data_IF_949011303579
#
_entry.id   IF_949011303579
#
_cell.length_a   1.000
_cell.length_b   1.000
_cell.length_c   1.000
_cell.angle_alpha   90.00
_cell.angle_beta   90.00
_cell.angle_gamma   90.00
#
_symmetry.space_group_name_H-M   'P 1'
#
loop_
_entity.id
_entity.type
_entity.pdbx_description
1 polymer ?
#
# COMPACT_ATOMS: atom_id res chain seq x y z
N UNK A 1 1.25 -2.06 -14.51
CA UNK A 1 1.35 -3.41 -14.43
C UNK A 1 0.71 -4.25 -15.50
N UNK A 2 -0.27 -3.99 -15.27
CA UNK A 2 -1.52 -4.53 -16.18
C UNK A 2 -2.03 -4.02 -17.33
N UNK A 3 -1.76 -2.41 -17.12
CA UNK A 3 -2.35 -1.88 -19.09
C UNK A 3 -0.90 -2.30 -19.73
N UNK A 4 0.44 -2.26 -19.24
CA UNK A 4 1.68 -2.26 -19.99
C UNK A 4 2.00 -3.51 -20.24
N UNK A 5 1.59 -4.37 -19.85
CA UNK A 5 1.71 -5.62 -19.93
C UNK A 5 0.30 -6.56 -19.62
N UNK A 6 -0.73 -7.03 -20.73
CA UNK A 6 -2.35 -7.59 -19.94
C UNK A 6 -1.72 -9.00 -20.24
N UNK A 7 -0.91 -9.27 -20.48
CA UNK A 7 -1.08 -10.78 -20.54
C UNK A 7 -0.04 -11.39 -19.48
N UNK A 8 0.87 -10.51 -18.59
CA UNK A 8 1.45 -10.68 -17.13
C UNK A 8 -0.11 -10.93 -16.30
N UNK A 9 0.24 -12.03 -15.44
CA UNK A 9 -0.26 -12.85 -14.35
C UNK A 9 -0.18 -12.15 -12.67
N UNK A 10 -0.71 -10.95 -12.59
CA UNK A 10 -0.38 -10.43 -11.53
C UNK A 10 -1.14 -10.68 -10.19
N UNK A 11 -0.39 -10.38 -9.09
CA UNK A 11 -1.08 -11.21 -7.74
C UNK A 11 -0.91 -10.36 -6.64
N UNK A 12 -1.75 -9.79 -6.04
CA UNK A 12 -1.67 -8.61 -5.03
C UNK A 12 -2.23 -9.42 -3.39
N UNK A 13 -1.20 -9.25 -2.23
CA UNK A 13 -2.12 -9.45 -1.51
C UNK A 13 -1.34 -8.85 -0.08
N UNK A 14 -1.60 -8.67 0.84
CA UNK A 14 -1.28 -8.54 2.38
C UNK A 14 -0.14 -9.44 3.07
N UNK A 15 0.57 -9.36 3.28
CA UNK A 15 1.98 -10.03 4.51
C UNK A 15 0.80 -10.75 5.24
N UNK A 16 0.17 -10.31 5.59
CA UNK A 16 -0.91 -11.03 6.91
C UNK A 16 -2.26 -11.87 6.33
N UNK A 17 -2.67 -11.79 5.05
CA UNK A 17 -3.38 -13.05 4.12
C UNK A 17 -1.89 -14.02 3.73
N UNK A 18 -1.16 -13.48 3.51
CA UNK A 18 0.41 -14.80 3.19
C UNK A 18 0.14 -15.85 4.67
N UNK A 19 0.86 -14.88 5.65
CA UNK A 19 0.81 -15.86 6.96
C UNK A 19 -0.37 -16.21 7.32
N UNK A 20 -1.55 -15.84 7.14
CA UNK A 20 -2.96 -17.12 7.45
C UNK A 20 -3.20 -18.25 6.34
N UNK A 21 -2.63 -17.77 5.00
CA UNK A 21 -2.34 -18.87 4.12
C UNK A 21 -1.62 -19.97 4.33
N UNK A 22 -0.49 -19.25 4.57
CA UNK A 22 0.83 -20.33 5.14
C UNK A 22 0.44 -21.27 6.12
N UNK A 23 -0.20 -20.34 7.67
CA UNK A 23 -0.61 -21.22 8.51
C UNK A 23 -1.59 -22.84 8.28
N UNK A 24 -2.63 -22.44 7.48
CA UNK A 24 -3.61 -23.34 7.06
C UNK A 24 -3.00 -24.33 6.22
N UNK A 25 -1.72 -24.08 5.76
CA UNK A 25 -0.94 -24.81 4.40
C UNK A 25 -0.15 -25.72 5.33
N UNK A 26 0.36 -24.96 6.44
CA UNK A 26 1.47 -26.14 7.33
C UNK A 26 0.34 -26.86 8.61
N UNK A 27 -0.98 -25.96 8.80
CA UNK A 27 -1.44 -27.07 9.84
C UNK A 27 -1.86 -28.16 8.98
N UNK A 28 -2.44 -28.57 7.94
CA UNK A 28 -2.77 -29.30 6.49
C UNK A 28 -1.79 -30.01 6.21
N UNK A 29 -0.29 -29.62 6.29
CA UNK A 29 0.13 -30.62 5.31
C UNK A 29 0.82 -30.23 3.84
N UNK A 30 -0.23 -28.84 3.48
CA UNK A 30 -0.69 -28.44 1.95
C UNK A 30 1.03 -27.72 1.81
N UNK A 31 2.09 -27.63 1.90
CA UNK A 31 2.74 -26.79 1.68
C UNK A 31 2.86 -26.33 0.47
N UNK A 32 3.22 -27.84 0.01
CA UNK A 32 3.69 -28.09 -1.66
C UNK A 32 2.88 -27.26 -2.34
N UNK A 33 1.11 -27.66 -2.16
CA UNK A 33 0.07 -26.97 -3.01
C UNK A 33 -0.05 -25.28 -2.92
N UNK A 34 0.37 -24.82 -1.86
CA UNK A 34 0.79 -23.39 -1.44
C UNK A 34 1.63 -22.54 -2.30
N UNK A 35 3.18 -23.60 -2.37
CA UNK A 35 4.27 -22.71 -2.89
C UNK A 35 3.68 -23.11 -4.59
N UNK A 36 2.63 -24.35 -5.26
CA UNK A 36 2.69 -24.32 -6.53
C UNK A 36 1.53 -22.86 -7.07
N UNK A 37 0.73 -22.53 -5.87
CA UNK A 37 -0.29 -21.87 -6.21
C UNK A 37 0.27 -20.13 -6.46
N UNK A 38 1.38 -19.99 -6.26
CA UNK A 38 1.93 -18.74 -6.21
C UNK A 38 3.20 -18.91 -7.79
N UNK A 39 3.68 -19.75 -7.88
CA UNK A 39 4.39 -20.40 -9.08
C UNK A 39 3.43 -19.90 -10.75
N UNK A 40 2.32 -20.23 -10.29
CA UNK A 40 1.34 -19.02 -11.57
C UNK A 40 1.38 -17.87 -11.97
N UNK A 41 1.57 -16.62 -10.98
CA UNK A 41 2.37 -15.92 -11.34
C UNK A 41 3.72 -15.23 -11.63
N UNK A 42 3.30 -14.20 -12.69
CA UNK A 42 4.67 -13.56 -13.04
C UNK A 42 4.83 -12.12 -12.05
N UNK A 43 4.05 -11.99 -11.57
CA UNK A 43 4.34 -10.44 -10.74
C UNK A 43 3.89 -10.79 -9.26
N UNK A 44 4.17 -10.85 -8.01
CA UNK A 44 3.73 -10.77 -7.10
C UNK A 44 4.01 -9.66 -5.85
N UNK A 45 2.43 -8.72 -5.38
CA UNK A 45 2.56 -7.59 -4.83
C UNK A 45 2.63 -7.59 -3.70
N UNK A 46 3.34 -7.90 -2.64
CA UNK A 46 3.20 -8.33 -0.89
C UNK A 46 3.17 -6.77 -0.20
N UNK A 47 1.61 -6.39 0.36
CA UNK A 47 1.99 -5.25 1.21
C UNK A 47 2.11 -5.06 2.19
N UNK A 48 2.96 -4.20 3.23
CA UNK A 48 3.01 -4.40 4.72
C UNK A 48 3.79 -5.49 5.41
N UNK A 49 5.17 -5.80 4.57
CA UNK A 49 6.03 -6.79 5.24
C UNK A 49 6.65 -6.58 6.80
N UNK A 50 6.20 -5.16 7.44
CA UNK A 50 7.29 -5.50 8.45
C UNK A 50 5.90 -6.36 9.44
N UNK A 51 4.59 -6.76 8.99
CA UNK A 51 3.59 -7.78 9.32
C UNK A 51 4.72 -9.09 10.10
N UNK A 52 5.71 -9.20 8.90
CA UNK A 52 6.72 -10.40 9.32
C UNK A 52 7.68 -10.03 10.49
N UNK A 53 7.61 -9.13 11.46
CA UNK A 53 8.51 -8.52 12.18
C UNK A 53 8.17 -10.08 13.03
N UNK A 54 9.50 -10.37 14.20
CA UNK A 54 9.35 -11.60 15.48
C UNK A 54 8.54 -12.71 14.49
N UNK A 55 8.16 -12.89 13.68
CA UNK A 55 7.66 -14.45 13.19
C UNK A 55 8.13 -14.84 11.88
N UNK A 56 9.24 -15.86 12.91
CA UNK A 56 9.87 -16.75 12.07
C UNK A 56 9.76 -17.66 11.02
N UNK A 57 8.87 -18.70 11.52
CA UNK A 57 8.34 -19.27 10.53
C UNK A 57 7.80 -18.61 9.74
N UNK A 58 6.73 -17.93 9.24
CA UNK A 58 6.27 -16.86 8.21
C UNK A 58 7.56 -16.72 7.73
N UNK A 59 8.47 -15.84 8.03
CA UNK A 59 9.82 -15.38 7.36
C UNK A 59 10.41 -16.72 7.03
N UNK A 60 10.58 -17.78 7.23
CA UNK A 60 11.07 -18.53 6.61
C UNK A 60 10.64 -19.03 5.54
N UNK A 61 9.22 -19.37 5.49
CA UNK A 61 8.73 -19.98 4.28
C UNK A 61 8.53 -18.85 2.85
N UNK A 62 8.40 -17.20 3.62
CA UNK A 62 8.66 -16.54 2.77
C UNK A 62 9.88 -16.14 1.64
N UNK A 63 11.14 -16.58 2.78
CA UNK A 63 12.37 -16.85 2.09
C UNK A 63 12.66 -18.05 0.89
N UNK A 64 11.94 -19.20 1.00
CA UNK A 64 12.07 -20.03 0.74
C UNK A 64 11.23 -20.00 -0.95
N UNK A 65 9.97 -19.22 -0.83
CA UNK A 65 9.30 -19.31 -1.66
C UNK A 65 9.58 -18.20 -2.86
N UNK A 66 10.19 -16.94 -1.80
CA UNK A 66 11.04 -15.95 -2.65
C UNK A 66 12.16 -16.78 -3.44
N UNK A 67 12.97 -17.24 -3.01
CA UNK A 67 14.16 -17.74 -3.77
C UNK A 67 13.92 -18.87 -5.11
N UNK A 68 12.56 -19.76 -4.70
CA UNK A 68 12.70 -20.22 -5.90
C UNK A 68 11.72 -19.70 -6.87
N UNK A 69 11.01 -18.65 -6.84
CA UNK A 69 10.23 -17.66 -7.62
C UNK A 69 11.38 -17.03 -8.19
N UNK A 70 12.25 -16.33 -7.56
CA UNK A 70 13.44 -15.44 -8.26
C UNK A 70 14.06 -16.31 -9.50
N UNK A 71 14.57 -17.58 -8.92
CA UNK A 71 14.88 -18.42 -9.89
C UNK A 71 14.29 -18.56 -11.16
N UNK A 72 12.98 -18.29 -11.04
CA UNK A 72 11.47 -18.91 -12.72
C UNK A 72 11.81 -17.47 -12.81
N UNK A 73 12.47 -16.27 -12.40
CA UNK A 73 12.68 -15.16 -13.31
C UNK A 73 10.94 -14.40 -13.14
N UNK A 74 10.51 -14.78 -11.98
CA UNK A 74 9.33 -13.82 -11.43
C UNK A 74 9.39 -12.66 -10.78
N UNK A 75 8.80 -11.25 -10.73
CA UNK A 75 9.07 -10.14 -10.08
C UNK A 75 8.41 -9.93 -8.62
N UNK A 76 8.99 -9.62 -7.57
CA UNK A 76 8.55 -8.86 -6.60
C UNK A 76 8.31 -7.94 -6.14
N UNK A 77 7.35 -7.49 -5.54
CA UNK A 77 7.08 -6.21 -5.12
C UNK A 77 7.01 -6.33 -4.25
N UNK A 78 7.49 -5.24 -3.07
CA UNK A 78 7.10 -5.22 -1.72
C UNK A 78 6.66 -3.96 -1.14
N UNK A 79 5.56 -3.77 -0.09
CA UNK A 79 5.97 -2.59 0.42
C UNK A 79 6.03 -2.19 1.93
N UNK A 80 6.51 -1.43 2.58
CA UNK A 80 6.91 -1.21 4.05
C UNK A 80 6.14 0.02 4.39
N UNK A 81 5.99 0.02 6.05
CA UNK A 81 6.24 1.62 6.49
C UNK A 81 7.30 1.57 7.03
N UNK A 82 8.37 0.71 6.71
CA UNK A 82 9.90 1.38 7.61
C UNK A 82 10.73 0.56 6.14
N UNK A 83 11.69 1.44 6.47
CA UNK A 83 12.99 0.79 5.46
C UNK A 83 13.27 -0.40 6.49
N UNK A 84 13.68 -1.76 5.34
CA UNK A 84 13.60 -3.06 5.75
C UNK A 84 14.87 -3.24 6.61
N UNK A 85 16.15 -2.59 6.98
CA UNK A 85 16.86 -2.43 7.85
C UNK A 85 16.36 -1.64 9.73
N UNK A 86 15.02 -1.68 9.40
CA UNK A 86 14.60 -0.95 10.40
C UNK A 86 13.13 -2.04 10.82
N UNK A 87 13.12 -2.77 10.38
CA UNK A 87 12.04 -4.03 10.82
C UNK A 87 12.84 -4.58 11.89
N UNK A 88 12.41 -4.30 12.75
CA UNK A 88 12.92 -5.46 13.96
C UNK A 88 12.29 -6.81 14.24
N UNK A 89 13.20 -8.05 14.24
CA UNK A 89 13.03 -8.91 14.19
C UNK A 89 12.81 -9.46 12.86
N UNK A 90 13.08 -9.16 11.98
CA UNK A 90 13.29 -9.42 10.32
C UNK A 90 14.48 -10.23 10.49
N UNK A 91 14.52 -11.44 10.24
CA UNK A 91 15.83 -12.32 9.40
C UNK A 91 17.01 -11.60 8.78
N UNK A 92 18.18 -11.69 9.02
CA UNK A 92 18.80 -11.15 8.32
C UNK A 92 19.34 -11.17 6.74
N UNK A 93 18.82 -12.98 6.85
CA UNK A 93 18.64 -12.97 5.02
C UNK A 93 17.59 -12.92 4.34
N UNK A 94 16.20 -12.54 5.03
CA UNK A 94 15.24 -11.16 4.17
C UNK A 94 15.60 -9.72 4.09
N UNK A 95 16.46 -9.59 4.99
CA UNK A 95 16.85 -8.19 4.55
C UNK A 95 17.66 -8.03 3.95
N UNK A 96 18.77 -8.89 3.75
CA UNK A 96 19.70 -8.71 2.97
C UNK A 96 18.68 -8.71 1.51
N UNK A 97 18.02 -9.80 0.81
CA UNK A 97 17.28 -10.06 -0.11
C UNK A 97 16.08 -8.68 -0.32
N UNK A 98 15.89 -8.19 0.49
CA UNK A 98 14.78 -6.56 0.26
C UNK A 98 15.66 -6.00 -0.14
N UNK A 99 17.43 -5.68 0.61
CA UNK A 99 17.95 -4.48 -0.08
C UNK A 99 19.22 -4.80 -1.00
N UNK A 100 18.74 -6.03 -1.80
CA UNK A 100 19.60 -5.88 -3.10
C UNK A 100 18.64 -5.54 -4.23
N UNK A 101 17.29 -5.36 -4.37
CA UNK A 101 16.54 -4.73 -4.97
C UNK A 101 16.40 -3.48 -5.20
N UNK A 102 15.84 -2.67 -6.14
CA UNK A 102 15.61 -1.22 -6.12
C UNK A 102 14.74 -0.84 -4.74
N UNK A 103 15.56 -0.07 -3.99
CA UNK A 103 14.09 0.62 -2.88
C UNK A 103 13.67 2.03 -3.55
N UNK A 104 12.83 2.30 -3.27
CA UNK A 104 12.28 3.65 -3.33
C UNK A 104 11.37 4.26 -2.59
N UNK A 105 11.77 5.33 -1.78
CA UNK A 105 11.21 5.81 -0.56
C UNK A 105 9.97 6.95 -1.17
N UNK A 106 8.92 6.71 -0.62
CA UNK A 106 7.57 7.29 -1.05
C UNK A 106 7.67 8.46 0.32
N UNK A 107 7.59 9.97 0.39
CA UNK A 107 7.32 10.76 1.27
C UNK A 107 6.70 11.33 1.36
N UNK A 108 5.95 11.44 2.35
CA UNK A 108 4.69 12.46 3.00
C UNK A 108 4.30 13.61 1.42
N UNK A 109 2.94 13.94 0.92
CA UNK A 109 3.31 15.01 -0.34
C UNK A 109 3.76 16.21 0.63
N UNK A 110 4.20 17.16 -0.03
CA UNK A 110 4.54 18.28 0.19
C UNK A 110 3.07 19.33 -0.14
N UNK A 111 3.05 20.14 0.21
CA UNK A 111 2.01 21.53 0.07
C UNK A 111 1.59 21.57 -1.64
N UNK A 112 2.53 21.43 -2.67
CA UNK A 112 1.98 21.56 -3.37
C UNK A 112 1.37 20.72 -4.06
N UNK A 113 2.19 19.17 -4.05
CA UNK A 113 1.35 17.78 -4.06
C UNK A 113 0.16 18.05 -3.64
N UNK A 114 -0.29 18.24 -2.64
CA UNK A 114 -1.48 18.44 -1.44
C UNK A 114 -2.52 19.19 -2.40
N UNK A 115 -1.83 20.04 -2.38
CA UNK A 115 -3.16 21.35 -3.37
C UNK A 115 -3.23 20.36 -4.85
N UNK A 116 -2.45 19.96 -5.36
CA UNK A 116 -2.91 18.94 -6.70
C UNK A 116 -3.53 17.35 -6.30
N UNK A 117 -3.62 16.70 -5.20
CA UNK A 117 -4.36 15.86 -5.14
C UNK A 117 -5.67 16.20 -4.32
N UNK A 118 -6.10 17.42 -4.11
CA UNK A 118 -7.13 17.99 -3.60
C UNK A 118 -7.98 18.53 -4.54
N UNK A 119 -7.81 18.99 -5.60
CA UNK A 119 -7.73 19.15 -7.11
C UNK A 119 -8.76 18.45 -7.43
N UNK A 120 -7.79 17.10 -8.20
CA UNK A 120 -8.07 15.95 -8.72
C UNK A 120 -8.81 14.96 -7.83
N UNK A 121 -8.98 15.03 -7.11
CA UNK A 121 -10.44 14.36 -5.96
C UNK A 121 -11.32 15.33 -5.90
N UNK A 122 -11.40 16.63 -6.27
CA UNK A 122 -12.25 17.34 -6.38
C UNK A 122 -12.88 17.02 -7.57
N UNK A 123 -12.69 17.01 -8.58
CA UNK A 123 -12.86 16.97 -10.02
C UNK A 123 -13.20 15.67 -10.10
N UNK A 124 -12.64 14.41 -9.75
CA UNK A 124 -13.20 12.70 -9.41
C UNK A 124 -14.42 13.14 -9.16
N UNK A 125 -14.86 13.83 -7.77
CA UNK A 125 -16.31 13.65 -7.04
C UNK A 125 -16.87 14.93 -7.54
N UNK A 126 -16.97 15.46 -8.57
CA UNK A 126 -17.45 16.47 -9.11
C UNK A 126 -18.25 17.43 -8.08
N UNK A 127 -17.02 18.26 -7.15
CA UNK A 127 -17.12 19.07 -6.20
C UNK A 127 -16.71 20.35 -6.55
N UNK A 128 -17.60 21.32 -6.56
CA UNK A 128 -16.99 22.67 -6.85
C UNK A 128 -16.64 23.01 -5.60
N UNK A 129 -15.34 23.53 -5.26
CA UNK A 129 -14.45 24.04 -4.04
C UNK A 129 -14.00 25.45 -4.50
N UNK A 130 -14.16 26.42 -4.10
CA UNK A 130 -13.62 27.92 -4.01
C UNK A 130 -12.13 27.46 -3.41
N UNK A 131 -11.00 28.26 -4.31
CA UNK A 131 -9.77 27.95 -4.30
C UNK A 131 -8.95 28.15 -2.88
N UNK A 132 -9.77 29.33 -2.03
CA UNK A 132 -9.50 29.48 -0.85
C UNK A 132 -9.90 28.50 -0.31
N UNK A 133 -10.56 27.40 -0.08
CA UNK A 133 -11.10 26.38 0.55
C UNK A 133 -9.96 24.89 0.51
N UNK A 134 -10.14 24.91 -1.04
CA UNK A 134 -8.24 24.01 -1.21
C UNK A 134 -7.33 24.44 -0.59
N UNK A 135 -7.07 25.70 -0.57
CA UNK A 135 -5.36 26.33 0.50
C UNK A 135 -5.38 25.76 1.66
N UNK A 136 -6.72 25.99 2.36
CA UNK A 136 -7.21 25.69 3.47
C UNK A 136 -7.12 24.27 3.76
N UNK A 137 -7.58 23.45 2.85
CA UNK A 137 -7.55 22.32 3.48
C UNK A 137 -5.92 21.54 3.63
N UNK A 138 -5.27 22.15 2.16
CA UNK A 138 -4.02 21.63 2.11
C UNK A 138 -3.05 22.32 3.16
N UNK A 139 -3.14 23.58 4.28
CA UNK A 139 -2.39 23.90 4.58
C UNK A 139 -2.73 23.14 6.30
N UNK A 140 -4.02 22.67 6.52
CA UNK A 140 -4.74 22.23 7.51
C UNK A 140 -4.02 20.64 7.85
N UNK A 141 -3.70 19.83 6.77
CA UNK A 141 -3.43 18.52 6.84
C UNK A 141 -2.09 18.97 6.28
N UNK A 142 -1.20 18.19 6.90
CA UNK A 142 0.28 18.10 7.15
C UNK A 142 0.43 16.21 7.02
N UNK A 143 -0.14 15.56 7.45
CA UNK A 143 -0.25 14.48 7.53
C UNK A 143 -0.73 13.40 6.58
N UNK A 144 -0.55 12.59 7.13
CA UNK A 144 -1.05 11.37 5.49
C UNK A 144 -1.59 11.32 4.15
N UNK A 145 -1.37 11.07 3.23
CA UNK A 145 -2.67 11.08 2.33
C UNK A 145 -4.06 10.34 2.57
N UNK A 146 -4.38 9.29 3.45
CA UNK A 146 -5.23 8.46 4.14
C UNK A 146 -6.45 9.70 4.93
N UNK A 147 -5.38 10.56 5.58
CA UNK A 147 -6.30 11.79 6.27
C UNK A 147 -6.77 12.57 5.25
N UNK A 148 -6.01 12.90 4.09
CA UNK A 148 -6.34 14.12 3.17
C UNK A 148 -7.49 12.87 2.34
N UNK A 149 -7.66 11.76 2.42
CA UNK A 149 -8.56 11.16 1.46
C UNK A 149 -10.11 11.13 2.45
N UNK A 150 -10.17 10.73 3.99
CA UNK A 150 -11.27 10.96 4.86
C UNK A 150 -11.86 12.42 4.97
N UNK A 151 -10.82 13.30 5.01
CA UNK A 151 -11.27 14.39 4.78
C UNK A 151 -12.19 15.02 3.60
N UNK A 152 -11.32 14.62 2.74
CA UNK A 152 -12.19 15.04 0.96
C UNK A 152 -13.40 13.93 1.14
N UNK A 153 -13.54 12.47 1.30
CA UNK A 153 -14.81 12.20 1.40
C UNK A 153 -15.88 12.74 2.22
N UNK A 154 -15.62 12.92 3.27
CA UNK A 154 -16.59 14.09 4.53
C UNK A 154 -17.35 15.29 3.98
N UNK A 155 -16.03 16.03 3.26
CA UNK A 155 -15.94 17.26 2.54
C UNK A 155 -17.13 16.60 1.55
N UNK A 156 -17.56 15.61 0.49
CA UNK A 156 -17.60 15.26 -0.81
C UNK A 156 -19.25 15.14 0.29
N UNK A 157 -19.69 14.78 0.84
CA UNK A 157 -20.37 14.28 1.29
C UNK A 157 -21.46 15.30 1.76
N UNK A 158 -21.05 16.34 2.42
CA UNK A 158 -21.53 17.65 2.98
C UNK A 158 -21.60 18.47 1.78
N UNK A 159 -20.46 18.38 0.72
CA UNK A 159 -21.13 19.16 -0.67
C UNK A 159 -22.83 18.42 -1.31
N UNK A 160 -22.61 17.50 -1.56
CA UNK A 160 -23.77 16.82 -1.88
C UNK A 160 -25.12 17.26 -0.83
N UNK A 161 -25.48 17.25 0.22
CA UNK A 161 -26.55 17.69 0.83
C UNK A 161 -26.64 19.07 1.27
N UNK A 162 -25.65 20.46 1.28
CA UNK A 162 -25.71 21.27 0.97
C UNK A 162 -25.75 22.38 0.03
N UNK A 163 -25.08 21.55 -1.37
CA UNK A 163 -24.42 22.90 -2.06
C UNK A 163 -23.47 23.24 -1.94
N UNK A 164 -22.89 24.22 -1.87
CA UNK A 164 -21.54 25.04 -2.01
C UNK A 164 -21.24 25.12 -0.70
N UNK A 165 -20.39 24.71 0.06
CA UNK A 165 -19.26 25.11 1.17
C UNK A 165 -18.77 26.38 1.40
N UNK A 166 -18.76 26.72 2.60
CA UNK A 166 -18.12 27.79 2.85
C UNK A 166 -16.66 27.40 3.77
N UNK A 167 -15.93 28.36 4.33
CA UNK A 167 -14.82 28.00 5.19
C UNK A 167 -15.24 27.64 6.40
N UNK A 168 -16.59 27.76 7.00
CA UNK A 168 -16.70 27.80 8.44
C UNK A 168 -16.86 26.30 8.47
N UNK A 169 -17.70 25.68 7.00
CA UNK A 169 -18.25 24.17 7.00
C UNK A 169 -16.78 23.60 7.25
N UNK A 170 -15.85 24.15 6.38
CA UNK A 170 -14.50 23.03 6.61
C UNK A 170 -14.16 22.96 7.72
N UNK A 171 -14.15 24.43 8.23
CA UNK A 171 -13.13 24.39 9.68
C UNK A 171 -13.91 23.38 10.69
N UNK A 172 -15.15 23.14 10.36
CA UNK A 172 -16.21 22.36 11.44
C UNK A 172 -15.75 20.75 10.84
N UNK A 173 -15.26 20.49 9.78
CA UNK A 173 -14.61 18.88 9.48
C UNK A 173 -13.65 18.39 9.69
N UNK A 174 -12.80 19.45 9.41
CA UNK A 174 -10.90 19.73 10.39
C UNK A 174 -11.09 19.45 11.92
#
# INVERSE_FOLDING_TARGET
IKEAYPEKKVYYMTSEKFGTECLVALQTGKTQDFKERYRKYDVIIMDDIQFFSNKEKFQEELFHLFNTLLEQNKQFVFSSDKHPNQITGLEDRLRSRFGAGMLIDLPSPDLESRLAIIKAKSLIQNMILDSEIIEYIAESLDGNIRELEGVMNTVAIQSQMKGKLTINDIKTIL
#
